data_IF_811174886574
#
_entry.id   IF_811174886574
#
_cell.length_a   1.000
_cell.length_b   1.000
_cell.length_c   1.000
_cell.angle_alpha   90.00
_cell.angle_beta   90.00
_cell.angle_gamma   90.00
#
_symmetry.space_group_name_H-M   'P 1'
#
loop_
_entity.id
_entity.type
_entity.pdbx_description
1 polymer ?
#
# COMPACT_ATOMS: atom_id res chain seq x y z
N UNK A 1 18.39 30.15 60.44
CA UNK A 1 18.01 28.85 60.78
C UNK A 1 16.30 29.04 60.28
N UNK A 2 16.18 28.35 59.05
CA UNK A 2 15.10 28.16 58.94
C UNK A 2 14.36 27.36 59.78
N UNK A 3 12.76 28.04 59.66
CA UNK A 3 12.04 27.02 60.96
C UNK A 3 11.69 25.92 59.85
N UNK A 4 10.98 24.82 61.21
CA UNK A 4 10.54 23.82 59.84
C UNK A 4 9.26 24.16 59.28
N UNK A 5 8.51 25.27 59.39
CA UNK A 5 7.13 25.35 58.39
C UNK A 5 7.97 26.11 57.29
N UNK A 6 8.60 27.03 57.24
CA UNK A 6 9.63 27.29 55.60
C UNK A 6 9.72 25.99 55.28
N UNK A 7 10.34 25.49 55.42
CA UNK A 7 11.05 24.08 54.72
C UNK A 7 9.87 23.48 54.17
N UNK A 8 8.62 23.33 55.25
CA UNK A 8 7.81 22.61 54.78
C UNK A 8 6.86 23.22 53.54
N UNK A 9 6.88 24.92 53.72
CA UNK A 9 6.12 25.44 52.55
C UNK A 9 6.99 25.56 51.17
N UNK A 10 8.46 25.37 51.61
CA UNK A 10 9.20 25.29 50.19
C UNK A 10 9.17 23.93 49.47
N UNK A 11 9.00 22.53 50.03
CA UNK A 11 8.42 20.94 49.79
C UNK A 11 7.05 21.46 48.71
N UNK A 12 6.17 22.31 49.69
CA UNK A 12 4.70 21.70 49.16
C UNK A 12 4.90 22.97 47.81
N UNK A 13 5.54 23.98 47.71
CA UNK A 13 5.63 24.84 46.26
C UNK A 13 6.49 23.81 45.41
N UNK A 14 7.31 23.24 45.55
CA UNK A 14 7.73 22.09 44.76
C UNK A 14 7.45 21.21 43.98
N UNK A 15 6.76 20.99 45.33
CA UNK A 15 5.57 19.81 44.88
C UNK A 15 4.42 20.12 43.67
N UNK A 16 4.11 21.57 44.30
CA UNK A 16 2.86 22.17 43.26
C UNK A 16 3.30 22.21 42.32
N UNK A 17 4.56 22.94 42.03
CA UNK A 17 5.67 23.10 40.36
C UNK A 17 5.53 21.74 39.64
N UNK A 18 5.75 21.04 40.64
CA UNK A 18 6.27 19.34 39.32
C UNK A 18 4.60 18.79 39.20
N UNK A 19 3.75 18.51 40.49
CA UNK A 19 2.26 18.44 39.72
C UNK A 19 1.71 19.91 38.38
N UNK A 20 2.19 21.12 38.32
CA UNK A 20 2.13 21.84 36.87
C UNK A 20 2.68 21.18 35.59
N UNK A 21 4.23 21.20 35.86
CA UNK A 21 4.99 20.42 34.79
C UNK A 21 4.53 18.87 34.28
N UNK A 22 3.85 18.17 35.29
CA UNK A 22 3.07 16.92 34.67
C UNK A 22 2.26 17.03 34.37
N UNK A 23 1.08 17.82 34.72
CA UNK A 23 0.03 18.07 33.53
C UNK A 23 0.12 19.16 32.55
N UNK A 24 1.43 19.55 32.16
CA UNK A 24 1.31 20.51 31.37
C UNK A 24 2.19 19.39 30.00
N UNK A 25 3.07 18.33 30.90
CA UNK A 25 3.88 17.27 30.13
C UNK A 25 2.68 16.28 29.61
N UNK A 26 1.44 15.86 30.14
CA UNK A 26 0.61 15.24 30.09
C UNK A 26 -0.60 15.49 28.89
N UNK A 27 -0.46 16.69 28.79
CA UNK A 27 -1.92 17.45 27.94
C UNK A 27 -1.20 17.54 26.69
N UNK A 28 0.20 17.85 26.52
CA UNK A 28 1.30 17.88 25.40
C UNK A 28 1.07 16.57 24.68
N UNK A 29 1.74 15.11 25.74
CA UNK A 29 1.64 13.99 24.99
C UNK A 29 0.36 13.40 24.89
N UNK A 30 -0.35 13.94 25.40
CA UNK A 30 -1.94 13.87 24.49
C UNK A 30 -2.21 14.12 23.35
N UNK A 31 -2.45 15.70 23.16
CA UNK A 31 -2.10 15.87 22.15
C UNK A 31 -1.40 15.35 20.91
N UNK A 32 0.25 15.34 21.20
CA UNK A 32 0.66 14.47 20.37
C UNK A 32 0.39 13.02 20.11
N UNK A 33 -0.28 12.20 20.73
CA UNK A 33 -1.19 11.02 20.61
C UNK A 33 -1.74 10.69 19.67
N UNK A 34 -2.71 12.21 19.75
CA UNK A 34 -3.60 12.38 19.17
C UNK A 34 -3.54 12.52 17.52
N UNK A 35 -2.28 13.63 17.50
CA UNK A 35 -1.61 13.82 16.44
C UNK A 35 -1.26 12.41 15.41
N UNK A 36 -0.55 11.68 16.51
CA UNK A 36 0.23 10.13 15.96
C UNK A 36 -0.64 9.31 15.50
N UNK A 37 -2.24 9.19 15.78
CA UNK A 37 -3.40 8.63 16.08
C UNK A 37 -4.36 8.66 14.76
N UNK A 38 -4.01 10.40 14.19
CA UNK A 38 -4.68 10.36 12.96
C UNK A 38 -3.49 10.13 12.05
N UNK A 39 -2.45 10.19 11.84
CA UNK A 39 -1.49 9.89 11.33
C UNK A 39 -1.11 8.41 10.59
N UNK A 40 -1.30 7.54 11.62
CA UNK A 40 -1.47 6.14 11.52
C UNK A 40 -2.77 5.69 10.78
N UNK A 41 -3.73 6.38 10.87
CA UNK A 41 -5.31 6.12 10.72
C UNK A 41 -5.09 6.78 9.05
N UNK A 42 -4.43 7.75 8.87
CA UNK A 42 -3.87 8.05 7.38
C UNK A 42 -3.19 7.09 6.75
N UNK A 43 -2.06 6.98 7.05
CA UNK A 43 -1.28 5.78 6.68
C UNK A 43 -1.70 4.78 5.88
N UNK A 44 -2.52 4.11 7.26
CA UNK A 44 -3.32 2.30 6.85
C UNK A 44 -4.16 3.01 5.04
N UNK A 45 -4.70 3.79 5.46
CA UNK A 45 -5.75 4.24 4.52
C UNK A 45 -4.97 4.33 2.95
N UNK A 46 -3.77 5.05 3.42
CA UNK A 46 -3.34 4.95 2.22
C UNK A 46 -2.19 3.65 1.58
N UNK A 47 -2.19 3.07 2.70
CA UNK A 47 -1.83 2.15 2.78
C UNK A 47 -2.72 0.67 1.98
N UNK A 48 -4.01 0.76 2.38
CA UNK A 48 -5.20 -0.06 1.86
C UNK A 48 -5.16 0.36 0.30
N UNK A 49 -5.16 1.68 -0.14
CA UNK A 49 -5.72 2.24 -1.75
C UNK A 49 -4.57 1.65 -2.49
N UNK A 50 -3.09 1.54 -2.08
CA UNK A 50 -2.06 1.72 -2.56
C UNK A 50 -2.12 -0.42 -3.09
N UNK A 51 -2.25 -1.16 -1.36
CA UNK A 51 -2.98 -2.42 -2.14
C UNK A 51 -3.96 -3.19 -3.41
N UNK A 52 -5.04 -2.62 -2.85
CA UNK A 52 -5.78 -2.43 -3.66
C UNK A 52 -5.78 -2.13 -5.66
N UNK A 53 -4.64 -0.92 -5.28
CA UNK A 53 -4.21 -0.59 -6.90
C UNK A 53 -3.20 -1.23 -7.54
N UNK A 54 -2.60 -2.06 -6.47
CA UNK A 54 -1.49 -2.95 -7.06
C UNK A 54 -2.15 -4.23 -7.19
N UNK A 55 -3.37 -4.74 -5.93
CA UNK A 55 -3.82 -5.80 -7.34
C UNK A 55 -4.52 -5.44 -7.83
N UNK A 56 -5.39 -4.73 -8.52
CA UNK A 56 -6.04 -4.27 -9.94
C UNK A 56 -5.17 -4.48 -11.20
N UNK A 57 -4.16 -3.39 -10.81
CA UNK A 57 -2.78 -3.90 -11.72
C UNK A 57 -1.95 -5.14 -11.96
N UNK A 58 -1.82 -5.95 -11.24
CA UNK A 58 -1.57 -7.15 -11.27
C UNK A 58 -2.45 -7.88 -11.54
N UNK A 59 -3.82 -8.20 -11.70
CA UNK A 59 -4.45 -8.43 -12.36
C UNK A 59 -4.81 -8.48 -13.91
N UNK A 60 -5.28 -6.87 -14.35
CA UNK A 60 -4.82 -6.08 -15.44
C UNK A 60 -3.80 -6.77 -16.35
N UNK A 61 -2.34 -6.94 -15.83
CA UNK A 61 -1.29 -7.33 -16.33
C UNK A 61 -1.44 -8.94 -16.78
N UNK A 62 -2.04 -9.73 -16.01
CA UNK A 62 -2.13 -11.13 -15.86
C UNK A 62 -3.48 -11.29 -17.30
N UNK A 63 -3.99 -10.46 -17.82
CA UNK A 63 -5.19 -10.20 -18.30
C UNK A 63 -4.54 -9.97 -20.29
N UNK A 64 -4.08 -8.74 -19.71
CA UNK A 64 -2.82 -8.64 -21.22
C UNK A 64 -2.14 -9.35 -21.70
N UNK A 65 -1.14 -10.68 -20.78
CA UNK A 65 -0.58 -11.18 -20.88
C UNK A 65 -1.26 -12.83 -21.75
N UNK A 66 -2.64 -12.69 -20.76
CA UNK A 66 -3.21 -13.84 -21.58
C UNK A 66 -3.98 -13.66 -22.64
N UNK A 67 -4.31 -12.73 -23.18
CA UNK A 67 -4.96 -12.04 -24.38
C UNK A 67 -3.60 -12.09 -25.47
N UNK A 68 -2.22 -11.57 -24.98
CA UNK A 68 -1.41 -11.82 -25.94
C UNK A 68 -1.12 -13.29 -26.46
N UNK A 69 -1.04 -14.29 -25.36
CA UNK A 69 -0.90 -15.40 -25.72
C UNK A 69 -1.60 -16.01 -26.60
N UNK A 70 -2.79 -15.62 -26.79
CA UNK A 70 -4.55 -15.93 -27.05
C UNK A 70 -3.92 -15.98 -28.55
N UNK A 71 -3.47 -14.58 -28.96
CA UNK A 71 -3.59 -14.00 -30.06
C UNK A 71 -2.31 -14.79 -30.70
N UNK A 72 -1.26 -15.06 -30.02
CA UNK A 72 0.23 -15.70 -30.88
C UNK A 72 -0.45 -17.29 -31.30
N UNK A 73 -1.19 -18.03 -30.44
CA UNK A 73 -1.65 -18.74 -30.53
C UNK A 73 -2.38 -19.14 -31.80
N UNK A 74 -3.41 -18.17 -32.16
CA UNK A 74 -4.25 -18.20 -33.08
C UNK A 74 -3.66 -17.56 -34.14
N UNK A 75 -2.16 -17.06 -34.49
CA UNK A 75 -1.31 -16.95 -35.53
C UNK A 75 -1.12 -17.85 -35.90
N UNK A 76 -0.27 -18.75 -34.83
CA UNK A 76 0.57 -20.01 -35.47
C UNK A 76 -0.85 -20.96 -36.13
N UNK A 77 -1.77 -21.08 -35.39
CA UNK A 77 -3.09 -22.01 -36.42
C UNK A 77 -3.49 -21.65 -37.87
N UNK A 78 -3.54 -20.23 -37.67
CA UNK A 78 -3.67 -19.45 -38.79
C UNK A 78 -2.68 -19.77 -40.37
N UNK A 79 -0.97 -19.66 -39.63
CA UNK A 79 -0.22 -20.11 -40.18
C UNK A 79 -0.08 -21.55 -40.25
N UNK A 80 -0.39 -22.71 -40.04
CA UNK A 80 -0.53 -23.77 -40.18
C UNK A 80 -1.96 -24.35 -41.09
N UNK A 81 -2.86 -23.72 -41.00
CA UNK A 81 -3.54 -24.30 -42.21
C UNK A 81 -3.66 -23.47 -43.54
N UNK A 82 -2.90 -22.25 -43.69
CA UNK A 82 -2.43 -21.64 -44.55
C UNK A 82 -1.36 -22.56 -45.38
N UNK A 83 -0.32 -23.34 -44.86
CA UNK A 83 0.45 -24.31 -45.08
C UNK A 83 -0.54 -25.23 -45.97
N UNK A 84 -1.13 -25.71 -44.94
CA UNK A 84 -1.90 -26.83 -45.63
C UNK A 84 -2.40 -26.72 -47.02
N UNK A 85 -3.30 -25.54 -46.73
CA UNK A 85 -4.23 -25.08 -48.07
C UNK A 85 -3.02 -24.91 -49.53
N UNK A 86 -2.08 -24.64 -49.31
CA UNK A 86 -0.58 -24.78 -49.92
C UNK A 86 -0.64 -25.53 -50.54
N UNK A 87 -0.17 -27.01 -50.03
CA UNK A 87 -0.14 -27.87 -49.59
C UNK A 87 -1.25 -28.84 -50.88
N UNK A 88 -2.21 -28.52 -50.48
CA UNK A 88 -3.56 -28.86 -51.09
C UNK A 88 -3.39 -28.94 -52.87
N UNK A 89 -3.18 -27.26 -52.98
CA UNK A 89 -3.25 -26.33 -54.62
C UNK A 89 -2.01 -27.01 -55.14
N UNK A 90 -0.94 -27.71 -54.71
CA UNK A 90 0.54 -27.60 -55.09
C UNK A 90 -0.25 -29.39 -55.76
N UNK A 91 -0.49 -30.17 -54.97
CA UNK A 91 -1.30 -31.42 -54.92
C UNK A 91 -2.19 -31.36 -56.34
N UNK A 92 -3.16 -30.29 -56.31
CA UNK A 92 -4.21 -30.31 -57.49
C UNK A 92 -3.71 -29.81 -58.77
N UNK A 93 -2.35 -28.86 -58.91
CA UNK A 93 -1.93 -28.52 -60.00
C UNK A 93 -1.21 -29.49 -60.51
N UNK A 94 -0.61 -30.47 -59.72
CA UNK A 94 0.50 -31.64 -60.50
C UNK A 94 -0.63 -32.94 -60.70
N UNK A 95 -2.07 -32.64 -60.48
CA UNK A 95 -3.23 -33.25 -61.20
C UNK A 95 -3.39 -33.49 -62.59
N UNK A 96 -3.51 -32.13 -63.02
CA UNK A 96 -3.22 -31.79 -64.41
C UNK A 96 -2.02 -32.15 -65.52
#
# INVERSE_FOLDING_TARGET
MQDGFEVLEEKVRKAADLVKRLRKANHDLEEERGRLGTRLKEAEKRLDALEKQQSASTADARRGQAVSEEAARWRQEREEIRRRIERMVEVLDTLE
#
